data_IF_187160226696
#
_entry.id   IF_187160226696
#
_cell.length_a   1.000
_cell.length_b   1.000
_cell.length_c   1.000
_cell.angle_alpha   90.00
_cell.angle_beta   90.00
_cell.angle_gamma   90.00
#
_symmetry.space_group_name_H-M   'P 1'
#
loop_
_entity.id
_entity.type
_entity.pdbx_description
1 polymer ?
#
# COMPACT_ATOMS: atom_id res chain seq x y z
N UNK A 1 -1.00 -13.46 10.68
CA UNK A 1 -1.91 -12.64 9.88
C UNK A 1 -2.18 -11.64 10.82
N UNK A 2 -2.16 -10.03 10.35
CA UNK A 2 -2.62 -8.87 11.30
C UNK A 2 -3.69 -8.52 11.15
N UNK A 3 -4.53 -8.60 12.22
CA UNK A 3 -5.73 -8.04 12.54
C UNK A 3 -6.42 -6.54 11.94
N UNK A 4 -5.02 -6.03 11.17
CA UNK A 4 -5.53 -4.61 11.28
C UNK A 4 -4.88 -3.69 9.93
N UNK A 5 -3.83 -4.44 9.41
CA UNK A 5 -2.88 -4.07 8.57
C UNK A 5 -2.60 -4.36 7.54
N UNK A 6 -2.46 -3.91 6.23
CA UNK A 6 -1.74 -4.34 5.25
C UNK A 6 -0.46 -3.67 4.70
N UNK A 7 0.50 -4.48 4.10
CA UNK A 7 1.68 -3.35 3.79
C UNK A 7 2.33 -4.48 2.56
N UNK A 8 2.75 -2.99 1.79
CA UNK A 8 3.07 -3.34 0.29
C UNK A 8 4.75 -2.92 0.67
N UNK A 9 5.31 -3.93 0.07
CA UNK A 9 7.01 -3.52 0.07
C UNK A 9 7.34 -3.73 -1.14
N UNK A 10 8.75 -2.51 -1.49
CA UNK A 10 9.19 -2.86 -2.28
C UNK A 10 11.04 -3.93 -2.07
N UNK A 11 11.38 -4.25 -1.04
CA UNK A 11 11.63 -5.52 -0.49
C UNK A 11 11.08 -6.79 -0.39
N UNK A 12 11.91 -7.99 -0.56
CA UNK A 12 11.57 -9.05 -0.65
C UNK A 12 10.95 -9.25 0.68
N UNK A 13 11.29 -8.67 1.77
CA UNK A 13 11.67 -8.52 3.06
C UNK A 13 9.70 -8.74 3.48
N UNK A 14 9.47 -10.23 4.46
CA UNK A 14 8.09 -10.77 5.05
C UNK A 14 7.58 -10.67 6.03
N UNK A 15 7.08 -10.08 6.67
CA UNK A 15 6.27 -9.99 8.07
C UNK A 15 5.12 -11.06 7.80
N UNK A 16 4.11 -10.65 9.13
CA UNK A 16 2.48 -11.09 9.18
C UNK A 16 1.44 -10.08 8.47
N UNK A 17 1.92 -9.08 8.18
CA UNK A 17 1.36 -7.55 7.45
C UNK A 17 1.19 -7.64 6.25
N UNK A 18 2.40 -8.47 5.55
CA UNK A 18 2.84 -8.40 4.13
C UNK A 18 1.93 -8.54 2.72
N UNK A 19 1.70 -7.68 2.50
CA UNK A 19 0.14 -8.35 1.18
C UNK A 19 1.04 -8.62 -0.22
N UNK A 20 1.76 -7.60 -0.64
CA UNK A 20 3.36 -7.30 -1.91
C UNK A 20 4.38 -7.06 -1.00
N UNK A 21 5.16 -8.30 -1.80
CA UNK A 21 6.41 -7.73 -2.19
C UNK A 21 7.03 -6.84 -3.95
N UNK A 22 8.20 -6.62 -3.70
CA UNK A 22 8.82 -6.10 -4.86
C UNK A 22 7.77 -4.85 -5.67
N UNK A 23 7.19 -4.42 -4.86
CA UNK A 23 6.43 -3.57 -5.54
C UNK A 23 7.46 -2.26 -6.32
N UNK A 24 6.64 -1.71 -7.29
CA UNK A 24 6.95 -0.87 -8.20
C UNK A 24 7.34 0.59 -7.55
N UNK A 25 6.41 0.40 -6.41
CA UNK A 25 6.35 2.16 -5.45
C UNK A 25 6.54 2.07 -4.17
N UNK A 26 6.68 2.70 -3.56
CA UNK A 26 6.41 2.92 -2.15
C UNK A 26 5.84 4.15 -1.95
N UNK A 27 5.16 4.71 -0.43
CA UNK A 27 4.28 5.64 0.22
C UNK A 27 5.01 6.98 -0.17
N UNK A 28 5.98 6.78 -0.48
CA UNK A 28 7.01 8.37 -0.97
C UNK A 28 7.10 8.43 -2.58
N UNK A 29 6.45 7.58 -3.46
CA UNK A 29 6.46 7.53 -4.84
C UNK A 29 4.95 8.09 -5.09
N UNK A 30 3.62 8.14 -4.38
CA UNK A 30 2.38 8.64 -4.25
C UNK A 30 2.54 9.75 -4.31
N UNK A 31 1.39 10.47 -5.90
CA UNK A 31 1.19 11.98 -6.17
C UNK A 31 1.01 12.53 -5.10
N UNK A 32 2.00 13.86 -5.14
CA UNK A 32 1.27 14.95 -3.87
C UNK A 32 0.11 15.37 -3.87
N UNK A 33 -0.16 15.48 -4.81
CA UNK A 33 -1.90 15.77 -4.92
C UNK A 33 -3.32 14.98 -3.93
N UNK A 34 -2.78 13.31 -3.99
CA UNK A 34 -3.09 12.43 -3.58
C UNK A 34 -2.95 12.85 -2.08
N UNK A 35 -1.77 12.21 -1.41
CA UNK A 35 -1.03 12.82 -0.13
C UNK A 35 -1.93 13.73 0.82
N UNK A 36 -1.89 15.18 -0.20
CA UNK A 36 -2.84 15.97 0.71
C UNK A 36 -4.40 16.34 0.45
N UNK A 37 -5.18 15.37 -0.42
CA UNK A 37 -6.41 14.92 -0.46
C UNK A 37 -6.83 13.78 0.97
N UNK A 38 -5.46 12.26 0.94
CA UNK A 38 -5.93 11.93 2.03
C UNK A 38 -5.66 12.49 3.33
N UNK A 39 -4.69 13.71 3.99
CA UNK A 39 -4.38 14.38 4.68
C UNK A 39 -6.08 15.35 5.27
N UNK A 40 -6.98 15.29 4.05
CA UNK A 40 -8.19 16.22 4.33
C UNK A 40 -9.49 14.98 4.34
N UNK A 41 -9.14 14.08 4.67
CA UNK A 41 -9.73 12.80 5.44
C UNK A 41 -10.56 12.12 4.06
N UNK A 42 -10.34 12.63 2.58
CA UNK A 42 -10.38 12.09 1.70
C UNK A 42 -10.62 10.54 1.63
N UNK A 43 -11.67 9.59 1.20
CA UNK A 43 -12.17 8.38 1.12
C UNK A 43 -10.84 7.95 -0.09
N UNK A 44 -10.48 6.71 0.25
CA UNK A 44 -9.58 5.98 -0.52
C UNK A 44 -10.42 4.40 -0.48
N UNK A 45 -10.34 4.62 -2.19
CA UNK A 45 -11.00 2.53 -2.29
C UNK A 45 -9.26 1.77 -2.90
N UNK A 46 -8.95 0.92 -2.23
CA UNK A 46 -7.76 0.03 -3.12
C UNK A 46 -8.40 -1.54 -3.53
N UNK A 47 -8.19 -1.66 -4.83
CA UNK A 47 -8.47 -2.85 -5.78
C UNK A 47 -7.31 -3.39 -5.72
N UNK A 48 -7.73 -4.49 -5.40
CA UNK A 48 -6.50 -6.06 -5.51
C UNK A 48 -6.58 -7.10 -6.53
N UNK A 49 -5.52 -7.14 -7.55
CA UNK A 49 -6.12 -8.21 -8.29
C UNK A 49 -4.66 -9.36 -8.36
N UNK A 50 -5.23 -10.07 -8.19
CA UNK A 50 -4.58 -11.24 -8.49
C UNK A 50 -4.24 -11.94 -9.56
N UNK A 51 -3.45 -12.07 -10.39
CA UNK A 51 -3.53 -12.74 -12.00
C UNK A 51 -2.62 -14.15 -11.46
N UNK A 52 -2.55 -15.29 -12.24
CA UNK A 52 -2.25 -16.58 -12.07
C UNK A 52 -1.34 -16.87 -13.19
#
# INVERSE_FOLDING_TARGET
THPSDLVVRKSSYICPRTLMIHADKAAADLPRKMVEALKRAATVTVELTVTA
#
